data_IF_718681562610
#
_entry.id   IF_718681562610
#
_cell.length_a   1.000
_cell.length_b   1.000
_cell.length_c   1.000
_cell.angle_alpha   90.00
_cell.angle_beta   90.00
_cell.angle_gamma   90.00
#
_symmetry.space_group_name_H-M   'P 1'
#
loop_
_entity.id
_entity.type
_entity.pdbx_description
1 polymer ?
#
# COMPACT_ATOMS: atom_id res chain seq x y z
N UNK A 1 5.48 -11.87 7.35
CA UNK A 1 5.86 -12.42 5.88
C UNK A 1 5.51 -10.78 4.90
N UNK A 2 5.28 -10.02 4.95
CA UNK A 2 5.98 -8.80 4.16
C UNK A 2 7.53 -8.45 4.13
N UNK A 3 8.39 -9.22 4.15
CA UNK A 3 10.10 -8.84 4.54
C UNK A 3 10.51 -9.72 3.90
N UNK A 4 11.66 -9.12 3.44
CA UNK A 4 12.96 -9.71 3.10
C UNK A 4 13.63 -11.64 3.08
N UNK A 5 13.70 -11.46 4.32
CA UNK A 5 13.95 -12.95 4.61
C UNK A 5 12.50 -13.64 4.57
N UNK A 6 11.40 -13.31 4.48
CA UNK A 6 9.79 -13.93 4.57
C UNK A 6 10.47 -14.55 2.88
N UNK A 7 10.73 -13.41 1.70
CA UNK A 7 10.82 -14.01 0.51
C UNK A 7 12.23 -14.95 0.57
N UNK A 8 13.62 -14.49 1.04
CA UNK A 8 14.67 -15.72 0.78
C UNK A 8 14.41 -16.40 1.22
N UNK A 9 13.81 -17.05 2.65
CA UNK A 9 13.18 -18.54 3.23
C UNK A 9 12.06 -19.19 2.38
N UNK A 10 11.18 -18.44 1.86
CA UNK A 10 9.90 -18.88 1.34
C UNK A 10 9.98 -19.11 0.00
N UNK A 11 10.80 -17.91 -0.92
CA UNK A 11 10.43 -18.04 -2.56
C UNK A 11 8.94 -17.56 -2.48
N UNK A 12 8.59 -17.04 -2.63
CA UNK A 12 7.14 -16.45 -2.63
C UNK A 12 7.26 -14.75 -1.77
N UNK A 13 6.56 -13.17 -2.93
CA UNK A 13 6.82 -12.36 -2.00
C UNK A 13 5.74 -12.15 -2.01
N UNK A 14 5.00 -11.64 -1.01
CA UNK A 14 3.50 -10.96 -1.12
C UNK A 14 3.38 -9.48 -1.79
N UNK A 15 2.10 -9.57 -2.70
CA UNK A 15 2.36 -8.40 -3.37
C UNK A 15 1.18 -7.01 -3.19
N UNK A 16 0.41 -7.26 -1.82
CA UNK A 16 -0.25 -6.37 -1.13
C UNK A 16 -0.39 -6.97 0.50
N UNK A 17 -0.63 -6.11 1.07
CA UNK A 17 -0.83 -6.58 2.57
C UNK A 17 -2.06 -5.62 3.00
N UNK A 18 -3.26 -6.15 3.83
CA UNK A 18 -4.31 -6.01 4.17
C UNK A 18 -4.07 -5.67 5.82
N UNK A 19 -4.18 -4.84 6.91
CA UNK A 19 -3.19 -4.68 7.97
C UNK A 19 -4.83 -4.08 8.53
N UNK A 20 -5.38 -4.73 9.65
CA UNK A 20 -6.64 -3.85 10.59
C UNK A 20 -5.86 -4.36 12.01
N UNK A 21 -5.78 -3.21 12.41
CA UNK A 21 -5.45 -2.74 13.59
C UNK A 21 -4.36 -3.80 13.92
N UNK A 22 -3.20 -3.17 13.46
CA UNK A 22 -1.73 -3.92 13.27
C UNK A 22 -1.00 -3.01 14.21
N UNK A 23 0.01 -3.57 15.07
CA UNK A 23 0.84 -2.78 15.86
C UNK A 23 2.38 -3.50 15.76
N UNK A 24 3.55 -2.87 16.31
CA UNK A 24 4.39 -3.93 16.15
C UNK A 24 4.66 -4.78 17.40
N UNK A 25 4.69 -6.21 17.22
CA UNK A 25 4.90 -7.22 18.53
C UNK A 25 6.43 -7.06 18.94
N UNK A 26 6.39 -7.57 19.94
CA UNK A 26 7.81 -7.75 20.94
C UNK A 26 8.88 -8.47 19.89
N UNK A 27 10.03 -7.96 20.44
CA UNK A 27 11.62 -7.69 19.56
C UNK A 27 12.10 -9.30 19.15
N UNK A 28 11.49 -10.13 20.42
CA UNK A 28 11.09 -11.49 20.18
C UNK A 28 10.97 -12.19 18.96
N UNK A 29 9.73 -11.83 17.93
CA UNK A 29 8.97 -12.27 17.00
C UNK A 29 9.42 -11.37 15.57
N UNK A 30 10.41 -10.39 15.82
CA UNK A 30 10.71 -9.19 14.73
C UNK A 30 11.66 -10.38 13.84
N UNK A 31 11.17 -10.30 12.60
CA UNK A 31 12.18 -10.80 11.16
C UNK A 31 13.43 -9.75 11.40
N UNK A 32 14.60 -10.44 11.22
CA UNK A 32 15.70 -9.96 10.83
C UNK A 32 16.02 -8.71 9.64
N UNK A 33 14.64 -8.71 8.72
CA UNK A 33 14.82 -7.47 7.53
C UNK A 33 13.50 -7.20 7.62
N UNK A 34 13.30 -5.72 6.66
CA UNK A 34 12.48 -4.75 7.16
C UNK A 34 11.44 -4.98 5.58
N UNK A 35 10.00 -4.26 5.61
CA UNK A 35 9.31 -4.91 4.84
C UNK A 35 9.80 -4.20 3.40
N UNK A 36 9.13 -4.96 2.29
CA UNK A 36 9.53 -5.21 1.06
C UNK A 36 8.98 -3.75 0.61
N UNK A 37 9.66 -2.81 -0.33
CA UNK A 37 9.15 -1.73 -0.37
C UNK A 37 8.46 -1.68 -2.08
N UNK A 38 8.03 -2.73 -2.39
CA UNK A 38 6.89 -2.91 -3.81
C UNK A 38 5.31 -3.37 -3.60
N UNK A 39 5.66 -3.81 -2.11
CA UNK A 39 4.02 -4.31 -1.29
C UNK A 39 3.22 -2.78 -1.33
N UNK A 40 1.76 -2.84 -1.68
CA UNK A 40 0.87 -1.91 -1.57
C UNK A 40 0.22 -2.38 -0.68
N UNK A 41 0.15 -1.93 0.28
CA UNK A 41 -0.94 -1.55 1.65
C UNK A 41 -2.16 -1.13 1.58
N UNK A 42 -3.13 -1.60 2.46
CA UNK A 42 -4.25 -0.83 3.15
C UNK A 42 -4.06 -1.07 4.79
N UNK A 43 -4.00 0.06 5.58
CA UNK A 43 -3.99 0.11 6.77
C UNK A 43 -5.48 0.24 7.28
N UNK A 44 -6.21 -0.53 8.02
CA UNK A 44 -7.42 0.41 9.06
C UNK A 44 -7.24 0.14 10.30
N UNK A 45 -7.66 1.09 11.27
CA UNK A 45 -7.47 1.25 12.50
C UNK A 45 -8.55 2.22 13.17
N UNK A 46 -8.79 1.72 14.49
CA UNK A 46 -9.20 2.70 15.32
C UNK A 46 -8.98 3.90 15.98
N UNK A 47 -9.36 5.06 15.74
CA UNK A 47 -8.64 6.04 16.32
C UNK A 47 -9.10 6.17 17.92
N UNK A 48 -10.13 5.41 18.58
CA UNK A 48 -10.53 5.12 19.91
C UNK A 48 -10.16 3.76 20.33
N UNK A 49 -9.60 3.22 19.82
CA UNK A 49 -9.05 1.53 20.27
C UNK A 49 -8.32 1.86 21.58
N UNK A 50 -9.08 0.99 22.24
CA UNK A 50 -8.69 0.87 23.82
C UNK A 50 -7.78 -0.34 23.67
N UNK A 51 -7.89 -1.64 22.67
CA UNK A 51 -7.05 -2.87 22.75
C UNK A 51 -5.46 -2.51 22.47
N UNK A 52 -5.60 -1.65 20.77
CA UNK A 52 -4.56 -1.03 20.04
C UNK A 52 -4.38 0.28 19.90
N UNK A 53 -3.69 1.29 20.37
CA UNK A 53 -4.04 2.57 20.37
C UNK A 53 -3.72 2.87 18.90
N UNK A 54 -4.14 4.03 18.44
CA UNK A 54 -3.84 3.95 16.90
C UNK A 54 -2.30 4.98 16.91
N UNK A 55 -1.80 5.39 17.95
CA UNK A 55 -0.20 5.80 17.63
C UNK A 55 0.43 4.56 17.29
N UNK A 56 -0.01 2.90 17.53
CA UNK A 56 0.79 1.86 17.92
C UNK A 56 0.82 1.75 16.44
N UNK A 57 -0.67 1.75 15.90
CA UNK A 57 -1.19 1.54 13.95
C UNK A 57 -0.78 2.30 13.13
N UNK A 58 -0.51 3.97 13.55
CA UNK A 58 0.28 4.97 12.77
C UNK A 58 1.69 4.17 12.57
N UNK A 59 2.55 4.07 13.43
CA UNK A 59 4.38 3.22 13.45
C UNK A 59 4.55 2.50 12.38
N UNK A 60 2.85 1.31 12.05
CA UNK A 60 3.54 0.08 11.23
C UNK A 60 2.93 1.05 9.84
N UNK A 61 2.03 2.02 9.75
CA UNK A 61 2.07 2.72 8.58
C UNK A 61 3.36 3.61 8.04
N UNK A 62 3.60 4.11 9.04
CA UNK A 62 5.35 4.60 8.97
C UNK A 62 5.68 3.69 8.28
N UNK A 63 6.26 2.94 8.89
CA UNK A 63 7.40 1.91 8.34
C UNK A 63 7.03 1.23 6.44
N UNK A 64 5.58 1.14 6.33
CA UNK A 64 5.50 0.72 5.32
C UNK A 64 5.94 2.24 4.38
N UNK A 65 5.25 3.33 4.48
CA UNK A 65 5.83 4.68 3.66
C UNK A 65 7.13 4.79 3.76
N UNK A 66 8.11 4.25 4.79
CA UNK A 66 9.58 4.60 4.96
C UNK A 66 10.35 3.97 3.56
N UNK A 67 9.48 2.43 3.10
CA UNK A 67 10.21 1.58 2.05
C UNK A 67 9.00 2.21 0.97
N UNK A 68 7.85 3.02 0.97
CA UNK A 68 7.30 3.28 -0.70
C UNK A 68 7.89 3.84 -1.54
N UNK A 69 8.41 3.34 -2.69
CA UNK A 69 9.00 3.80 -3.95
C UNK A 69 8.06 4.26 -5.10
N UNK A 70 6.57 4.26 -4.70
CA UNK A 70 5.38 4.47 -5.55
C UNK A 70 4.80 4.81 -5.17
N UNK A 71 4.09 6.09 -5.58
CA UNK A 71 2.94 6.97 -4.62
C UNK A 71 1.76 6.47 -4.56
N UNK A 72 0.92 6.58 -3.78
CA UNK A 72 -0.20 5.64 -3.30
C UNK A 72 -0.64 4.12 -3.67
N UNK A 73 0.46 3.71 -2.65
CA UNK A 73 0.62 2.28 -2.39
C UNK A 73 0.23 2.22 -0.97
N UNK A 74 0.53 2.78 -0.02
CA UNK A 74 -0.12 2.82 1.45
C UNK A 74 -1.03 3.79 1.21
N UNK A 75 -2.04 2.92 1.74
CA UNK A 75 -3.61 3.54 1.76
C UNK A 75 -3.60 3.38 3.55
N UNK A 76 -4.33 4.53 4.06
CA UNK A 76 -4.90 4.48 5.43
C UNK A 76 -5.88 5.32 5.38
N UNK A 77 -6.98 3.92 6.69
CA UNK A 77 -8.35 4.75 6.93
C UNK A 77 -8.85 4.69 8.40
N UNK A 78 -9.15 5.59 8.92
CA UNK A 78 -8.98 5.48 10.33
C UNK A 78 -10.65 5.87 10.72
N UNK A 79 -10.87 5.05 11.73
CA UNK A 79 -12.51 4.94 12.27
C UNK A 79 -13.01 5.29 13.56
N UNK A 80 -14.22 5.51 13.89
CA UNK A 80 -13.86 6.06 15.25
C UNK A 80 -14.74 4.38 16.16
N UNK A 81 -15.11 3.66 15.77
CA UNK A 81 -15.40 2.15 16.68
C UNK A 81 -14.88 1.50 17.25
N UNK A 82 -13.60 1.98 17.84
CA UNK A 82 -12.78 1.07 18.41
C UNK A 82 -12.34 0.07 17.96
N UNK A 83 -11.90 -1.03 18.75
CA UNK A 83 -11.10 -2.48 18.16
C UNK A 83 -12.24 -3.40 17.54
N UNK A 84 -12.45 -2.97 16.10
CA UNK A 84 -13.34 -3.52 15.38
C UNK A 84 -13.14 -3.64 13.80
N UNK A 85 -13.58 -4.74 12.87
CA UNK A 85 -13.18 -4.47 11.57
C UNK A 85 -14.47 -3.93 11.58
N UNK A 86 -14.29 -2.65 10.78
CA UNK A 86 -14.80 -1.44 10.00
C UNK A 86 -15.99 -2.13 8.86
N UNK A 87 -17.65 -2.43 9.21
CA UNK A 87 -18.65 -3.04 8.04
C UNK A 87 -19.66 -1.88 7.34
N UNK A 88 -19.22 -1.06 7.05
CA UNK A 88 -19.81 0.41 6.80
C UNK A 88 -19.62 -0.08 4.99
N UNK A 89 -20.26 0.47 4.71
CA UNK A 89 -20.27 0.64 2.36
C UNK A 89 -19.16 1.28 2.48
N UNK A 90 -18.88 2.55 3.00
CA UNK A 90 -18.05 3.12 3.08
C UNK A 90 -16.36 2.41 2.92
N UNK A 91 -16.29 1.75 3.96
CA UNK A 91 -15.08 0.48 4.20
C UNK A 91 -14.80 -0.61 3.17
N UNK A 92 -16.20 -0.88 2.77
CA UNK A 92 -16.66 -1.85 1.45
C UNK A 92 -15.72 -1.20 0.42
N UNK A 93 -15.95 -0.55 0.05
CA UNK A 93 -16.00 0.44 -1.00
C UNK A 93 -14.40 0.73 -1.51
N UNK A 94 -13.97 0.96 0.02
CA UNK A 94 -12.61 1.44 -0.11
C UNK A 94 -11.62 0.22 -0.36
N UNK A 95 -12.40 -1.11 0.26
CA UNK A 95 -11.44 -2.05 0.03
C UNK A 95 -11.98 -2.58 -1.14
N UNK A 96 -12.31 -2.75 -2.11
CA UNK A 96 -12.72 -2.84 -3.28
C UNK A 96 -12.09 -2.51 -4.12
N UNK A 97 -11.78 -0.90 -4.02
CA UNK A 97 -11.15 0.11 -4.75
C UNK A 97 -9.57 0.11 -4.76
N UNK A 98 -9.30 -0.48 -3.24
CA UNK A 98 -7.65 -0.63 -3.40
C UNK A 98 -7.02 -2.08 -4.07
N UNK A 99 -8.40 -3.04 -4.08
CA UNK A 99 -8.08 -4.30 -4.60
C UNK A 99 -7.97 -4.27 -5.85
N UNK A 100 -9.00 -3.45 -7.17
CA UNK A 100 -9.14 -3.08 -8.47
C UNK A 100 -8.37 -2.24 -8.62
N UNK A 101 -7.33 -1.25 -8.37
CA UNK A 101 -6.35 -0.63 -8.50
C UNK A 101 -4.88 -1.30 -8.04
N UNK A 102 -4.83 -2.25 -7.63
CA UNK A 102 -3.45 -3.05 -7.46
C UNK A 102 -3.84 -4.37 -8.40
N UNK A 103 -5.10 -4.93 -8.83
CA UNK A 103 -4.96 -5.83 -9.83
C UNK A 103 -4.99 -4.71 -10.66
N UNK A 104 -5.38 -3.96 -11.76
CA UNK A 104 -5.03 -3.04 -12.76
C UNK A 104 -3.55 -2.65 -13.00
N UNK A 105 -2.63 -2.82 -11.22
CA UNK A 105 -1.09 -2.12 -11.52
C UNK A 105 -0.55 -3.80 -11.79
N UNK A 106 -0.86 -4.36 -11.41
CA UNK A 106 -0.23 -6.17 -11.86
C UNK A 106 -0.81 -6.85 -12.72
N UNK A 107 -2.05 -6.29 -13.75
CA UNK A 107 -2.03 -6.66 -15.26
C UNK A 107 -1.41 -5.95 -16.12
N UNK A 108 -1.47 -4.74 -15.91
CA UNK A 108 -1.14 -3.32 -16.71
C UNK A 108 0.55 -2.99 -17.27
N UNK A 109 1.57 -3.92 -15.98
CA UNK A 109 2.76 -4.21 -16.91
C UNK A 109 2.48 -5.76 -18.07
N UNK A 110 2.02 -4.56 -18.99
CA UNK A 110 2.86 -5.19 -20.33
C UNK A 110 4.82 -5.45 -20.44
N UNK A 111 5.02 -6.54 -20.59
CA UNK A 111 6.43 -7.01 -20.77
C UNK A 111 7.16 -5.63 -21.44
N UNK A 112 7.54 -4.81 -21.98
CA UNK A 112 8.23 -4.39 -22.67
C UNK A 112 9.23 -5.14 -23.18
N UNK A 113 9.49 -5.91 -23.48
CA UNK A 113 10.71 -6.96 -24.16
C UNK A 113 10.61 -5.29 -25.61
N UNK A 114 11.99 -4.38 -24.95
CA UNK A 114 12.51 -3.57 -26.15
C UNK A 114 13.45 -4.53 -26.98
N UNK A 115 12.96 -5.44 -27.90
CA UNK A 115 13.70 -5.88 -29.01
C UNK A 115 14.20 -4.54 -29.85
N UNK A 116 14.72 -3.78 -29.64
CA UNK A 116 15.28 -2.85 -29.98
C UNK A 116 16.13 -3.55 -31.46
N UNK A 117 15.13 -3.41 -32.31
CA UNK A 117 15.62 -3.02 -34.10
C UNK A 117 15.69 -1.72 -34.39
N UNK A 118 16.98 -1.41 -34.60
CA UNK A 118 17.30 0.13 -34.89
C UNK A 118 16.61 0.50 -36.36
N UNK A 119 15.74 0.93 -36.95
CA UNK A 119 15.56 1.83 -37.33
C UNK A 119 15.01 3.30 -37.22
N UNK A 120 15.79 4.57 -38.11
CA UNK A 120 15.47 6.02 -37.67
C UNK A 120 13.96 6.51 -38.38
N UNK A 121 13.56 7.43 -37.32
CA UNK A 121 13.31 8.68 -38.22
C UNK A 121 12.98 9.61 -36.90
N UNK A 122 12.95 11.10 -36.93
CA UNK A 122 13.08 12.10 -36.66
C UNK A 122 11.92 12.78 -36.43
N UNK A 123 11.53 13.68 -35.14
CA UNK A 123 10.86 15.21 -35.25
C UNK A 123 9.73 15.17 -33.82
N UNK A 124 10.17 16.22 -33.32
CA UNK A 124 9.97 17.45 -32.24
C UNK A 124 8.68 16.57 -31.38
N UNK A 125 8.74 17.41 -29.80
CA UNK A 125 7.85 18.33 -28.98
C UNK A 125 6.58 18.20 -28.92
N UNK A 126 6.36 17.78 -27.34
CA UNK A 126 5.70 18.74 -26.96
C UNK A 126 4.83 18.35 -25.29
N UNK A 127 5.56 18.90 -24.18
CA UNK A 127 5.09 18.68 -22.49
C UNK A 127 3.67 18.31 -22.65
N UNK A 128 3.79 17.88 -20.76
CA UNK A 128 2.66 18.13 -20.43
C UNK A 128 2.18 18.25 -19.19
N UNK A 129 1.97 19.68 -18.33
CA UNK A 129 1.83 20.15 -17.07
C UNK A 129 0.92 19.54 -15.95
N UNK A 130 1.78 19.76 -15.02
CA UNK A 130 1.44 19.52 -13.46
C UNK A 130 -0.36 19.81 -13.70
N UNK A 131 -1.37 18.82 -12.01
CA UNK A 131 -1.98 19.69 -11.31
C UNK A 131 -3.24 18.59 -11.64
N UNK A 132 -4.34 18.14 -10.28
CA UNK A 132 -3.66 18.70 -8.92
C UNK A 132 -4.96 17.30 -8.27
N UNK A 133 -4.58 16.56 -6.83
CA UNK A 133 -5.65 16.02 -6.05
C UNK A 133 -6.49 16.66 -5.81
N UNK A 134 -7.87 16.14 -5.49
CA UNK A 134 -8.70 16.50 -4.92
C UNK A 134 -9.24 15.67 -3.91
N UNK A 135 -8.91 15.68 -2.44
CA UNK A 135 -9.71 15.20 -1.40
C UNK A 135 -10.76 15.40 -1.29
N UNK A 136 -11.86 14.65 -0.73
CA UNK A 136 -12.93 14.42 0.11
C UNK A 136 -12.89 14.05 1.06
N UNK A 137 -12.97 14.61 2.18
CA UNK A 137 -13.20 13.95 3.60
C UNK A 137 -14.61 14.23 3.76
N UNK A 138 -14.65 12.68 4.07
CA UNK A 138 -16.21 12.47 4.75
C UNK A 138 -16.05 12.77 6.50
N UNK A 139 -17.65 13.82 6.30
CA UNK A 139 -18.12 14.09 7.65
C UNK A 139 -19.25 14.01 7.87
N UNK A 140 -19.73 13.26 8.50
CA UNK A 140 -21.11 13.25 8.98
C UNK A 140 -21.77 14.14 9.64
#
# INVERSE_FOLDING_TARGET
>A
MCSQQARAELQWSPKLAVLVGSYLGSPQYSLDSGVLPDIASLHVFGSNDYVIPASKSQQVVDIFKQEETIENRVLTSVHTQGHVIPKCDASRELFKSFLSLQQLRLLGKPSISSSTSSESSEREDLAPSEALASQRACVL
#
